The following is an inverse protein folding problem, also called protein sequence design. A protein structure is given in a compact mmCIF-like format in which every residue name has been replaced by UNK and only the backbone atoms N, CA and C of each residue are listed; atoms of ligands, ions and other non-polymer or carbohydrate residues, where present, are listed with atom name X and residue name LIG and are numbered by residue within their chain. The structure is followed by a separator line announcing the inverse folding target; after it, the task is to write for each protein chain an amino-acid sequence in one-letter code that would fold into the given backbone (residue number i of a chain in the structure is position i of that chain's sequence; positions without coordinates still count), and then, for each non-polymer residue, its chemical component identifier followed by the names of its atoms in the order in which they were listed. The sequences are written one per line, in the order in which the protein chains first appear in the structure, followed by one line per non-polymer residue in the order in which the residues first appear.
data_IF_554456792231
#
_entry.id   IF_554456792231
#
_cell.length_a   1.000
_cell.length_b   1.000
_cell.length_c   1.000
_cell.angle_alpha   90.00
_cell.angle_beta   90.00
_cell.angle_gamma   90.00
#
_symmetry.space_group_name_H-M   'P 1'
#
loop_
_entity.id
_entity.type
_entity.pdbx_description
1 polymer ?
#
# COMPACT_ATOMS: atom_id res chain seq x y z
N UNK A 1 0.37 0.73 -12.19
CA UNK A 1 0.49 2.27 -11.03
C UNK A 1 1.37 2.87 -11.57
N UNK A 2 2.43 2.49 -12.02
CA UNK A 2 4.29 2.91 -12.15
C UNK A 2 4.03 3.90 -13.09
N UNK A 3 3.46 4.62 -13.84
CA UNK A 3 3.56 5.83 -14.72
C UNK A 3 3.29 7.22 -13.86
N UNK A 4 2.29 6.75 -12.08
CA UNK A 4 1.90 8.08 -11.92
C UNK A 4 2.43 7.89 -10.56
N UNK A 5 3.17 7.49 -10.73
CA UNK A 5 3.42 7.14 -8.53
C UNK A 5 4.89 7.63 -8.63
N UNK A 6 5.55 7.44 -10.19
CA UNK A 6 6.76 7.21 -9.91
C UNK A 6 7.60 6.07 -9.29
N UNK A 7 9.26 7.05 -9.54
CA UNK A 7 10.40 5.34 -8.57
C UNK A 7 9.65 5.13 -7.12
N UNK A 8 8.46 5.81 -6.53
CA UNK A 8 7.60 5.00 -5.18
C UNK A 8 7.49 3.83 -5.19
N UNK A 9 7.17 3.50 -6.38
CA UNK A 9 6.43 1.94 -6.43
C UNK A 9 7.69 0.79 -6.02
N UNK A 10 7.50 0.53 -4.92
CA UNK A 10 8.45 -0.87 -4.64
C UNK A 10 7.99 -2.10 -5.57
N UNK A 11 6.81 -1.90 -5.25
CA UNK A 11 6.13 -3.37 -6.11
C UNK A 11 4.93 -3.60 -6.15
N UNK A 12 4.44 -3.96 -7.35
CA UNK A 12 2.88 -3.70 -7.43
C UNK A 12 2.49 -5.45 -8.21
N UNK A 13 2.00 -6.33 -7.45
CA UNK A 13 1.37 -7.63 -7.09
C UNK A 13 -0.16 -7.98 -7.28
N UNK A 14 -0.47 -8.78 -8.26
CA UNK A 14 -1.76 -8.62 -8.65
C UNK A 14 -1.71 -10.38 -8.19
N UNK A 15 -2.88 -10.78 -7.16
CA UNK A 15 -3.45 -12.70 -6.24
C UNK A 15 -4.68 -12.39 -6.62
N UNK A 16 -5.08 -12.81 -7.49
CA UNK A 16 -6.37 -13.34 -7.76
C UNK A 16 -6.71 -12.20 -8.00
N UNK A 17 -7.82 -11.85 -7.15
CA UNK A 17 -8.78 -10.31 -6.71
C UNK A 17 -8.27 -9.03 -6.26
N UNK A 18 -7.05 -9.57 -5.65
CA UNK A 18 -6.58 -8.19 -5.20
C UNK A 18 -5.28 -7.64 -5.54
N UNK A 19 -5.04 -6.76 -5.46
CA UNK A 19 -4.02 -5.89 -6.08
C UNK A 19 -3.10 -5.22 -4.47
N UNK A 20 -1.67 -5.82 -4.26
CA UNK A 20 -1.20 -5.55 -3.27
C UNK A 20 -0.26 -4.57 -4.35
N UNK A 21 0.14 -3.25 -3.67
CA UNK A 21 0.79 -2.27 -3.93
C UNK A 21 1.65 -1.85 -2.75
N UNK A 22 3.16 -2.12 -2.83
CA UNK A 22 4.22 -1.72 -1.89
C UNK A 22 4.49 -0.83 -2.23
N UNK A 23 4.90 0.78 -1.35
CA UNK A 23 5.46 1.67 -1.47
C UNK A 23 6.09 2.15 -0.54
N UNK A 24 7.28 3.43 -0.59
CA UNK A 24 7.84 3.70 0.53
C UNK A 24 7.57 4.72 1.23
N UNK A 25 7.40 4.94 2.31
CA UNK A 25 6.57 5.56 3.35
C UNK A 25 6.56 6.66 3.33
N UNK A 26 7.31 7.26 2.86
CA UNK A 26 6.93 9.09 1.71
C UNK A 26 6.14 9.41 1.15
N UNK A 27 6.02 7.88 -0.09
CA UNK A 27 4.65 7.93 -1.12
C UNK A 27 3.23 7.67 -0.08
N UNK A 28 3.22 7.27 0.45
CA UNK A 28 1.97 6.43 0.98
C UNK A 28 0.63 7.68 0.77
N UNK A 29 0.52 9.10 0.82
CA UNK A 29 -0.33 10.13 0.66
C UNK A 29 -0.21 10.11 -0.72
N UNK A 30 0.73 9.90 -1.31
CA UNK A 30 0.82 10.58 -2.80
C UNK A 30 -0.21 8.74 -3.60
N UNK A 31 0.29 7.82 -2.85
CA UNK A 31 -0.50 6.50 -3.45
C UNK A 31 -2.06 6.73 -2.75
N UNK A 32 -2.68 6.66 -1.45
CA UNK A 32 -3.82 7.03 -1.27
C UNK A 32 -5.05 7.87 -2.11
N UNK A 33 -4.12 8.85 -2.05
CA UNK A 33 -5.21 10.32 -3.44
C UNK A 33 -4.78 9.33 -4.55
N UNK A 34 -3.92 9.02 -5.31
CA UNK A 34 -4.28 8.45 -6.66
C UNK A 34 -5.07 7.11 -6.85
N UNK A 35 -5.55 6.16 -5.56
CA UNK A 35 -6.27 5.35 -5.47
C UNK A 35 -7.38 5.53 -4.89
N UNK A 36 -8.10 6.90 -4.58
CA UNK A 36 -8.70 7.18 -4.50
C UNK A 36 -9.62 7.78 -5.33
N UNK A 37 -8.77 8.82 -6.70
CA UNK A 37 -9.25 9.14 -7.67
C UNK A 37 -9.23 7.58 -8.63
N UNK A 38 -9.01 6.94 -8.23
CA UNK A 38 -9.47 5.23 -9.25
C UNK A 38 -10.36 5.19 -8.74
N UNK A 39 -11.37 5.21 -7.83
CA UNK A 39 -12.29 4.60 -6.65
C UNK A 39 -12.22 4.08 -6.25
N UNK A 40 -11.18 3.59 -4.95
CA UNK A 40 -11.17 3.48 -4.14
C UNK A 40 -10.74 3.98 -3.49
N UNK A 41 -12.41 4.58 -2.42
CA UNK A 41 -12.73 5.53 -1.72
C UNK A 41 -12.90 5.13 -0.06
N UNK A 42 -12.77 3.83 0.20
CA UNK A 42 -13.41 3.37 1.34
C UNK A 42 -11.84 2.47 2.08
N UNK A 43 -11.71 2.72 3.48
CA UNK A 43 -10.61 2.18 3.77
C UNK A 43 -11.44 0.88 4.33
N UNK A 44 -11.45 -0.42 4.43
CA UNK A 44 -11.86 -1.85 5.12
C UNK A 44 -11.20 -1.96 6.36
N UNK A 45 -9.95 -1.75 6.46
CA UNK A 45 -9.17 -1.73 7.42
C UNK A 45 -7.45 -1.24 7.42
N UNK A 46 -6.81 -1.25 8.61
CA UNK A 46 -5.47 -0.69 8.57
C UNK A 46 -4.92 -1.41 9.89
N UNK A 47 -3.76 -2.43 9.20
CA UNK A 47 -2.91 -3.55 9.94
C UNK A 47 -1.86 -3.46 9.86
N UNK A 48 -1.14 -3.82 10.75
CA UNK A 48 0.49 -3.61 11.28
C UNK A 48 1.30 -5.45 11.87
N UNK A 49 1.98 -5.33 11.45
CA UNK A 49 2.70 -6.50 11.27
C UNK A 49 4.39 -6.29 11.87
N UNK A 50 4.63 -6.72 12.90
CA UNK A 50 6.16 -6.99 13.33
C UNK A 50 6.71 -8.14 12.80
N UNK A 51 7.84 -7.55 12.10
CA UNK A 51 8.64 -8.50 11.20
C UNK A 51 10.21 -7.99 12.49
N UNK A 52 10.29 -7.93 13.17
CA UNK A 52 11.47 -7.67 14.20
C UNK A 52 12.18 -8.78 14.58
N UNK A 53 11.35 -9.94 14.36
CA UNK A 53 11.82 -11.41 14.73
C UNK A 53 12.55 -11.68 13.06
N UNK A 54 12.19 -10.99 12.03
CA UNK A 54 13.11 -11.09 11.04
C UNK A 54 13.63 -10.28 9.99
N UNK A 55 13.89 -9.43 10.52
CA UNK A 55 14.10 -8.27 9.71
C UNK A 55 15.09 -6.94 10.49
N UNK A 56 16.19 -6.44 10.50
CA UNK A 56 16.39 -5.23 11.21
C UNK A 56 15.78 -4.27 11.62
N UNK A 57 15.77 -3.65 12.91
CA UNK A 57 14.98 -2.62 13.64
C UNK A 57 13.88 -1.76 12.49
N UNK A 58 15.43 -1.01 11.20
CA UNK A 58 14.75 -0.09 10.59
C UNK A 58 13.72 -0.63 9.64
N UNK A 59 13.45 -1.71 9.62
CA UNK A 59 12.16 -2.40 8.51
C UNK A 59 11.54 -3.31 9.06
N UNK A 60 11.62 -3.30 10.37
CA UNK A 60 10.42 -4.27 11.32
C UNK A 60 9.38 -4.03 11.19
N UNK A 61 8.87 -3.02 10.87
CA UNK A 61 6.71 -2.92 10.59
C UNK A 61 6.79 -3.15 9.64
N UNK A 62 5.95 -3.73 8.91
CA UNK A 62 4.85 -3.29 7.95
C UNK A 62 3.55 -2.91 8.22
N UNK A 63 2.81 -1.86 7.28
CA UNK A 63 1.73 -1.21 7.61
C UNK A 63 1.10 -1.20 6.45
N UNK A 64 -0.30 -2.43 6.72
CA UNK A 64 -1.04 -1.79 5.72
C UNK A 64 -1.99 -1.74 5.14
N UNK A 65 -2.69 -1.19 3.93
CA UNK A 65 -3.90 -0.35 4.33
C UNK A 65 -5.15 -1.16 3.23
N UNK A 66 -6.18 -1.65 3.53
CA UNK A 66 -7.04 -2.58 3.24
C UNK A 66 -8.42 -1.48 2.38
N UNK A 67 -8.18 -1.54 1.17
CA UNK A 67 -8.70 -0.91 0.22
C UNK A 67 -9.99 -1.48 -0.21
N UNK A 68 -11.38 -0.51 -0.97
CA UNK A 68 -11.73 -1.25 -1.14
C UNK A 68 -12.90 0.09 -2.77
N UNK A 69 -14.16 -0.22 -2.97
CA UNK A 69 -15.45 0.39 -3.53
C UNK A 69 -16.11 0.51 -2.76
N UNK A 70 -16.50 1.37 -1.93
CA UNK A 70 -18.42 1.38 -2.06
C UNK A 70 -19.74 1.96 -3.46
N UNK A 71 -18.77 2.61 -3.65
CA UNK A 71 -19.44 3.31 -5.26
C UNK A 71 -19.29 2.53 -6.58
#
# INVERSE_FOLDING_TARGET
MKQNLGGSIKEEKFDKKIIKITVEKDALIRAAKLLRERGFDHVKGVTGVDLSALKPPENAFEVMYHLGSYT
#
